data_IF_980767489282
#
_entry.id   IF_980767489282
#
_cell.length_a   1.000
_cell.length_b   1.000
_cell.length_c   1.000
_cell.angle_alpha   90.00
_cell.angle_beta   90.00
_cell.angle_gamma   90.00
#
_symmetry.space_group_name_H-M   'P 1'
#
loop_
_entity.id
_entity.type
_entity.pdbx_description
1 polymer ?
#
# COMPACT_ATOMS: atom_id res chain seq x y z
N UNK A 1 -13.47 0.14 33.94
CA UNK A 1 -14.79 -0.02 34.22
C UNK A 1 -14.91 1.54 34.02
N UNK A 2 -15.58 2.03 32.17
CA UNK A 2 -15.57 3.51 32.08
C UNK A 2 -16.32 4.24 33.34
N UNK A 3 -15.84 5.41 33.67
CA UNK A 3 -16.62 5.99 34.63
C UNK A 3 -17.31 7.59 33.89
N UNK A 4 -16.63 7.69 33.39
CA UNK A 4 -17.26 8.89 32.86
C UNK A 4 -17.04 8.84 31.29
N UNK A 5 -17.97 9.90 30.10
CA UNK A 5 -17.72 10.03 28.68
C UNK A 5 -18.35 11.50 28.28
N UNK A 6 -17.61 11.96 27.62
CA UNK A 6 -17.64 13.04 26.63
C UNK A 6 -17.46 13.35 25.67
N UNK A 7 -17.99 13.77 24.42
CA UNK A 7 -18.36 14.29 23.59
C UNK A 7 -17.61 15.62 22.87
N UNK A 8 -16.63 15.98 22.13
CA UNK A 8 -16.32 17.20 21.43
C UNK A 8 -17.78 17.73 20.99
N UNK A 9 -17.54 19.45 21.05
CA UNK A 9 -19.07 20.01 20.21
C UNK A 9 -18.87 20.26 18.85
N UNK A 10 -17.45 19.88 18.59
CA UNK A 10 -17.04 20.97 17.11
C UNK A 10 -16.95 19.38 16.55
N UNK A 11 -16.06 18.25 16.68
CA UNK A 11 -16.02 17.25 16.06
C UNK A 11 -16.64 15.95 16.31
N UNK A 12 -16.36 14.73 15.47
CA UNK A 12 -17.14 13.70 16.16
C UNK A 12 -15.52 13.09 16.96
N UNK A 13 -15.05 13.45 18.09
CA UNK A 13 -14.35 13.13 18.45
C UNK A 13 -14.72 12.80 20.18
N UNK A 14 -14.36 11.85 20.59
CA UNK A 14 -15.08 11.58 22.12
C UNK A 14 -13.92 11.12 22.92
N UNK A 15 -13.76 11.75 24.16
CA UNK A 15 -12.95 11.79 25.30
C UNK A 15 -13.84 10.44 26.58
N UNK A 16 -12.99 9.85 27.35
CA UNK A 16 -13.59 8.92 28.38
C UNK A 16 -12.35 8.62 29.31
N UNK A 17 -13.18 8.79 30.44
CA UNK A 17 -12.20 8.32 31.46
C UNK A 17 -12.44 6.79 31.74
N UNK A 18 -11.26 6.03 31.45
CA UNK A 18 -11.61 4.53 31.96
C UNK A 18 -10.36 3.89 33.51
N UNK A 19 -10.65 3.80 34.45
CA UNK A 19 -10.00 3.44 35.64
C UNK A 19 -8.90 4.39 36.16
N UNK A 20 -7.42 4.68 35.31
CA UNK A 20 -6.50 5.07 35.34
C UNK A 20 -5.83 6.03 34.81
N UNK A 21 -6.54 5.86 33.58
CA UNK A 21 -6.43 6.43 32.08
C UNK A 21 -7.77 7.64 31.62
N UNK A 22 -7.19 8.27 30.74
CA UNK A 22 -8.04 9.53 30.08
C UNK A 22 -7.38 9.34 28.78
N UNK A 23 -8.67 8.40 27.89
CA UNK A 23 -8.37 8.16 26.79
C UNK A 23 -9.15 8.83 25.91
N UNK A 24 -8.58 9.44 24.73
CA UNK A 24 -9.43 10.33 23.22
C UNK A 24 -9.80 9.28 22.11
N UNK A 25 -10.52 9.16 21.79
CA UNK A 25 -10.82 8.96 20.16
C UNK A 25 -11.25 10.02 19.02
N UNK A 26 -10.11 10.04 18.56
CA UNK A 26 -10.19 11.00 17.62
C UNK A 26 -10.81 10.61 16.91
N UNK A 27 -11.36 9.31 15.96
CA UNK A 27 -12.03 8.95 15.78
C UNK A 27 -12.66 7.82 16.04
N UNK A 28 -13.67 7.62 16.43
CA UNK A 28 -15.02 6.59 17.16
C UNK A 28 -15.14 5.59 15.79
N UNK A 29 -15.49 6.10 15.12
CA UNK A 29 -16.25 5.51 13.82
C UNK A 29 -15.15 4.46 13.29
N UNK A 30 -13.84 4.57 13.58
CA UNK A 30 -12.78 3.71 13.04
C UNK A 30 -13.31 2.15 13.32
N UNK A 31 -13.98 2.07 14.17
CA UNK A 31 -14.78 1.15 14.85
C UNK A 31 -15.53 0.11 14.16
N UNK A 32 -16.61 0.28 12.62
CA UNK A 32 -17.12 0.23 11.89
C UNK A 32 -16.51 0.00 10.76
N UNK A 33 -15.24 0.81 10.40
CA UNK A 33 -14.34 0.53 9.19
C UNK A 33 -13.16 -0.80 9.83
N UNK A 34 -12.61 -0.52 10.51
CA UNK A 34 -10.99 -1.21 10.82
C UNK A 34 -10.68 -1.80 12.26
N UNK A 35 -11.05 -2.46 12.51
CA UNK A 35 -11.00 -2.98 14.43
C UNK A 35 -9.59 -3.12 14.48
N UNK A 36 -8.30 -3.49 13.46
CA UNK A 36 -6.68 -3.28 13.74
C UNK A 36 -6.16 -1.54 13.81
N UNK A 37 -6.57 -1.30 12.86
CA UNK A 37 -6.05 0.40 13.25
C UNK A 37 -6.91 1.27 14.15
N UNK A 38 -7.89 0.87 14.92
CA UNK A 38 -8.23 0.79 16.04
C UNK A 38 -7.61 1.56 17.57
N UNK A 39 -6.74 0.61 17.76
CA UNK A 39 -5.45 1.26 19.15
C UNK A 39 -4.79 2.35 18.69
N UNK A 40 -4.44 3.01 17.56
CA UNK A 40 -3.03 3.48 17.02
C UNK A 40 -4.11 4.70 16.39
N UNK A 41 -5.60 4.89 16.50
CA UNK A 41 -6.14 6.05 16.44
C UNK A 41 -6.59 6.70 17.36
N UNK A 42 -6.17 6.24 18.84
CA UNK A 42 -6.55 6.43 20.60
C UNK A 42 -5.12 7.30 20.94
N UNK A 43 -5.64 8.31 22.01
CA UNK A 43 -4.73 9.12 22.14
C UNK A 43 -4.93 8.87 24.01
N UNK A 44 -3.74 7.95 24.61
CA UNK A 44 -4.30 7.57 25.77
C UNK A 44 -3.37 8.46 26.72
N UNK A 45 -3.51 8.99 27.95
CA UNK A 45 -2.81 9.69 28.85
C UNK A 45 -2.93 9.24 30.40
N UNK A 46 -2.23 9.04 31.04
CA UNK A 46 -2.34 8.79 32.38
C UNK A 46 -3.00 9.62 33.50
N UNK A 47 -3.95 9.09 34.29
CA UNK A 47 -5.05 9.92 34.53
C UNK A 47 -4.97 9.95 36.21
N UNK A 48 -3.49 9.80 36.72
CA UNK A 48 -3.26 9.24 38.01
C UNK A 48 -3.17 11.09 39.13
N UNK A 49 -3.45 12.13 37.61
CA UNK A 49 -2.99 13.34 38.38
C UNK A 49 -4.67 14.09 38.67
N UNK A 50 -5.96 12.74 38.28
CA UNK A 50 -7.08 13.51 38.35
C UNK A 50 -7.89 13.06 39.77
N UNK A 51 -6.81 12.98 41.21
CA UNK A 51 -7.73 12.28 41.76
C UNK A 51 -8.67 11.13 42.05
N UNK A 52 -9.30 10.88 43.10
CA UNK A 52 -10.38 9.76 43.08
C UNK A 52 -11.53 10.18 42.50
N UNK A 53 -12.02 9.39 41.52
CA UNK A 53 -13.82 9.64 40.92
C UNK A 53 -13.51 11.01 40.16
N UNK A 54 -12.73 11.55 39.20
CA UNK A 54 -13.11 12.50 38.26
C UNK A 54 -14.24 12.32 37.49
N UNK A 55 -14.65 13.54 36.78
CA UNK A 55 -15.99 13.32 36.63
C UNK A 55 -15.43 14.23 35.42
N UNK A 56 -15.35 13.94 33.61
CA UNK A 56 -15.57 15.15 32.39
C UNK A 56 -16.91 15.70 32.36
N UNK A 57 -16.77 17.25 32.56
CA UNK A 57 -17.99 18.11 32.15
C UNK A 57 -18.30 18.64 31.00
N UNK A 58 -17.08 19.05 30.18
CA UNK A 58 -17.57 19.34 29.08
C UNK A 58 -15.76 19.49 28.25
N UNK A 59 -16.23 19.08 26.90
CA UNK A 59 -15.32 19.39 25.69
C UNK A 59 -15.83 20.35 24.64
N UNK A 60 -14.93 21.61 24.72
CA UNK A 60 -15.42 22.51 23.91
C UNK A 60 -13.48 22.77 23.25
N UNK A 61 -13.73 22.61 22.02
CA UNK A 61 -12.82 23.12 20.98
C UNK A 61 -11.48 21.63 21.55
N UNK A 62 -10.57 22.25 21.81
CA UNK A 62 -9.38 21.28 22.43
C UNK A 62 -8.98 20.76 23.51
N UNK A 63 -9.78 21.56 24.40
CA UNK A 63 -9.72 21.69 25.98
C UNK A 63 -10.98 21.16 26.76
N UNK A 64 -10.65 19.61 27.38
CA UNK A 64 -11.30 18.85 28.26
C UNK A 64 -11.48 19.27 29.74
N UNK A 65 -12.72 19.79 30.09
CA UNK A 65 -12.73 20.32 31.29
C UNK A 65 -13.53 19.35 32.22
N UNK A 66 -12.06 18.82 33.79
CA UNK A 66 -12.31 17.56 34.03
C UNK A 66 -12.30 18.22 35.71
N UNK A 67 -13.76 17.70 36.28
CA UNK A 67 -13.79 17.88 37.60
C UNK A 67 -13.17 16.91 38.81
N UNK A 68 -12.44 17.41 39.89
CA UNK A 68 -11.80 16.57 40.57
C UNK A 68 -12.78 16.39 41.84
N UNK A 69 -12.67 15.34 42.81
CA UNK A 69 -13.08 15.00 43.89
C UNK A 69 -13.20 15.86 45.04
N UNK A 70 -11.99 17.02 45.35
CA UNK A 70 -12.37 18.15 45.66
C UNK A 70 -13.16 19.50 45.09
N UNK A 71 -14.13 19.23 44.42
CA UNK A 71 -14.59 19.98 43.76
C UNK A 71 -13.90 20.83 42.36
N UNK A 72 -12.67 21.02 42.59
CA UNK A 72 -11.59 21.48 41.43
C UNK A 72 -11.78 21.82 40.40
N UNK A 73 -11.85 21.75 39.44
CA UNK A 73 -11.93 22.09 37.79
C UNK A 73 -10.52 22.13 37.29
N UNK A 74 -10.33 21.07 36.17
CA UNK A 74 -8.47 20.80 35.28
C UNK A 74 -9.30 20.70 34.06
N UNK A 75 -8.43 21.62 34.00
CA UNK A 75 -8.18 21.51 32.19
C UNK A 75 -7.20 21.31 31.20
N UNK A 76 -7.24 20.03 30.65
CA UNK A 76 -6.21 19.32 29.81
C UNK A 76 -6.51 19.91 28.31
N UNK A 77 -5.68 20.20 27.86
CA UNK A 77 -5.09 20.79 26.49
C UNK A 77 -5.13 19.88 25.70
N UNK A 78 -5.63 19.09 24.65
CA UNK A 78 -5.37 18.71 23.81
C UNK A 78 -5.14 19.04 22.21
N UNK A 79 -4.43 18.09 20.95
CA UNK A 79 -4.33 18.27 20.00
C UNK A 79 -5.08 19.11 19.43
N UNK A 80 -4.92 20.32 18.61
CA UNK A 80 -5.53 20.78 17.77
C UNK A 80 -5.55 20.16 16.60
N UNK A 81 -4.99 19.39 15.83
CA UNK A 81 -4.64 18.96 14.56
C UNK A 81 -6.03 17.93 13.98
N UNK A 82 -6.77 16.74 15.07
CA UNK A 82 -7.54 16.31 14.55
C UNK A 82 -8.49 17.06 14.40
N UNK A 83 -9.34 17.99 15.25
CA UNK A 83 -9.98 18.94 14.33
C UNK A 83 -10.08 19.75 13.29
N UNK A 84 -8.85 19.89 13.03
CA UNK A 84 -8.56 20.43 11.68
C UNK A 84 -8.27 19.28 9.98
N UNK A 85 -7.82 18.33 10.66
CA UNK A 85 -8.29 16.79 9.81
C UNK A 85 -9.69 16.70 9.45
N UNK A 86 -10.13 16.72 10.38
CA UNK A 86 -12.08 16.60 10.43
C UNK A 86 -12.56 17.45 9.68
N UNK A 87 -12.36 18.70 9.45
CA UNK A 87 -12.61 19.86 8.71
C UNK A 87 -12.42 19.48 7.08
N UNK A 88 -10.47 19.14 6.58
CA UNK A 88 -10.27 18.69 6.21
C UNK A 88 -11.05 17.59 5.41
N UNK A 89 -11.39 16.59 5.93
CA UNK A 89 -11.77 15.53 5.45
C UNK A 89 -13.76 16.24 5.00
N UNK A 90 -14.24 16.78 5.48
CA UNK A 90 -15.78 17.04 5.80
C UNK A 90 -15.58 18.06 4.08
N UNK A 91 -14.48 18.64 3.73
CA UNK A 91 -14.37 19.73 2.57
C UNK A 91 -13.92 18.72 1.70
N UNK A 92 -13.62 17.52 1.59
CA UNK A 92 -12.73 16.58 0.77
C UNK A 92 -11.33 17.15 -0.10
N UNK A 93 -10.67 17.70 0.98
CA UNK A 93 -9.58 18.68 0.60
C UNK A 93 -8.57 17.72 1.16
N UNK A 94 -8.26 16.03 0.37
CA UNK A 94 -7.81 15.49 1.15
C UNK A 94 -5.86 15.52 0.85
N UNK A 95 -5.48 15.99 -0.30
CA UNK A 95 -3.96 16.98 -0.66
C UNK A 95 -3.25 17.22 0.55
N UNK A 96 -4.83 18.42 1.21
CA UNK A 96 -3.92 19.15 2.67
C UNK A 96 -3.68 18.25 3.98
N UNK A 97 -4.75 17.16 3.93
CA UNK A 97 -5.12 16.57 4.85
C UNK A 97 -3.66 15.90 5.13
N UNK A 98 -3.15 15.15 4.12
CA UNK A 98 -1.71 14.50 3.67
C UNK A 98 -0.93 15.37 4.14
N UNK A 99 -0.84 16.75 3.62
CA UNK A 99 0.37 17.30 3.91
C UNK A 99 0.15 17.92 4.98
N UNK A 100 -0.54 17.96 6.47
CA UNK A 100 -0.72 18.07 7.27
C UNK A 100 -0.55 16.74 8.20
N UNK A 101 -0.48 15.65 7.73
CA UNK A 101 0.28 14.30 8.33
C UNK A 101 1.42 14.12 8.47
N UNK A 102 2.12 14.50 7.08
CA UNK A 102 3.21 15.05 7.06
C UNK A 102 4.39 16.00 7.74
N UNK A 103 3.42 17.24 7.93
CA UNK A 103 4.06 17.84 8.88
C UNK A 103 3.90 17.41 10.49
N UNK A 104 3.22 16.87 10.76
CA UNK A 104 3.04 16.29 12.48
C UNK A 104 4.11 15.05 12.41
N UNK A 105 3.80 14.21 11.64
CA UNK A 105 4.75 13.11 11.82
C UNK A 105 4.34 12.11 12.83
N UNK A 106 3.09 12.11 13.62
CA UNK A 106 2.76 11.49 14.42
C UNK A 106 1.74 10.49 13.71
N UNK A 107 1.79 8.74 13.86
CA UNK A 107 1.38 7.89 13.66
C UNK A 107 0.00 7.96 13.88
N UNK A 108 -0.79 8.33 14.91
CA UNK A 108 -2.19 8.48 15.51
C UNK A 108 -2.57 9.45 14.53
N UNK A 109 -1.99 10.21 13.78
CA UNK A 109 -2.80 11.42 12.78
C UNK A 109 -3.00 10.83 11.50
N UNK A 110 -2.13 9.80 11.19
CA UNK A 110 -2.04 8.51 9.84
C UNK A 110 -3.53 8.10 9.63
N UNK A 111 -3.33 7.36 11.32
CA UNK A 111 -4.53 5.94 11.61
C UNK A 111 -5.73 6.95 11.36
N UNK A 112 -5.81 7.92 11.93
CA UNK A 112 -7.26 8.65 11.78
C UNK A 112 -7.39 9.16 10.15
N UNK A 113 -6.37 9.44 9.45
CA UNK A 113 -6.96 9.94 8.30
C UNK A 113 -7.07 8.45 7.45
N UNK A 114 -6.16 7.58 7.55
CA UNK A 114 -6.64 6.22 7.17
C UNK A 114 -8.09 5.55 7.48
N UNK A 115 -8.48 5.68 8.71
CA UNK A 115 -9.97 4.84 9.24
C UNK A 115 -11.00 6.26 8.18
N UNK A 116 -10.36 7.60 8.36
CA UNK A 116 -11.62 8.58 7.39
C UNK A 116 -11.79 8.47 6.37
N UNK A 117 -10.00 8.25 5.34
CA UNK A 117 -10.39 8.02 4.11
C UNK A 117 -11.08 6.59 3.31
N UNK A 118 -10.90 5.52 4.26
CA UNK A 118 -11.83 4.27 3.69
C UNK A 118 -13.39 4.80 4.11
N UNK A 119 -13.72 5.41 5.20
CA UNK A 119 -15.37 5.41 5.33
C UNK A 119 -15.48 6.23 4.42
N UNK A 120 -15.09 7.27 3.72
CA UNK A 120 -15.04 7.90 2.65
C UNK A 120 -15.19 7.75 1.25
N UNK A 121 -14.69 6.13 1.41
CA UNK A 121 -13.99 5.30 -0.11
C UNK A 121 -13.42 6.16 -0.96
N UNK A 122 -12.54 7.22 -0.47
CA UNK A 122 -10.97 7.43 -1.15
C UNK A 122 -9.67 6.78 -0.96
N UNK A 123 -9.61 5.73 -2.12
CA UNK A 123 -8.70 4.78 -1.81
C UNK A 123 -7.33 5.11 -1.79
N UNK A 124 -6.78 6.43 -2.94
CA UNK A 124 -5.66 7.25 -2.81
C UNK A 124 -4.99 7.06 -1.57
N UNK A 125 -5.81 8.17 -0.88
CA UNK A 125 -5.32 8.52 0.14
C UNK A 125 -5.46 7.48 1.65
N UNK A 126 -6.13 6.59 1.23
CA UNK A 126 -6.10 5.48 2.41
C UNK A 126 -4.91 4.83 2.36
N UNK A 127 -4.55 4.49 0.58
CA UNK A 127 -3.10 3.66 0.39
C UNK A 127 -1.66 4.24 0.73
N UNK A 128 -1.71 5.96 0.65
CA UNK A 128 -0.45 6.44 1.50
C UNK A 128 -0.69 6.83 2.77
N UNK A 129 -1.76 6.97 3.50
CA UNK A 129 -1.75 6.28 4.87
C UNK A 129 -1.55 5.57 5.53
N UNK A 130 -1.91 4.50 4.86
CA UNK A 130 -1.71 2.75 5.81
C UNK A 130 -0.17 2.54 5.39
N UNK A 131 0.42 3.04 4.22
CA UNK A 131 1.69 3.12 3.68
C UNK A 131 2.68 3.74 4.96
N UNK A 132 2.32 4.96 5.45
CA UNK A 132 3.29 5.64 6.35
C UNK A 132 2.82 5.39 7.69
N UNK A 133 1.83 4.05 8.07
CA UNK A 133 1.57 3.61 9.57
C UNK A 133 2.24 1.92 9.61
N UNK A 134 3.11 1.66 8.69
CA UNK A 134 3.98 0.45 8.39
C UNK A 134 3.93 -0.71 9.04
N UNK A 135 2.67 -0.98 9.29
CA UNK A 135 1.92 -2.08 9.89
C UNK A 135 1.08 -2.98 8.67
N UNK A 136 1.88 -4.21 8.45
CA UNK A 136 1.53 -5.49 8.18
C UNK A 136 -0.15 -5.51 7.09
N UNK A 137 -0.91 -4.77 6.35
CA UNK A 137 -1.76 -4.74 5.62
C UNK A 137 -1.45 -4.44 4.60
N UNK A 138 -0.19 -4.61 3.52
CA UNK A 138 0.56 -4.65 2.57
C UNK A 138 0.09 -5.50 1.40
N UNK A 139 -1.16 -6.93 1.92
CA UNK A 139 -1.43 -8.19 1.38
C UNK A 139 -2.55 -7.65 1.07
N UNK A 140 -3.91 -7.42 1.95
CA UNK A 140 -4.83 -7.17 1.43
C UNK A 140 -5.66 -5.64 0.65
N UNK A 141 -4.87 -4.80 0.49
CA UNK A 141 -5.73 -3.62 -0.03
C UNK A 141 -4.72 -3.25 -1.33
N UNK A 142 -3.57 -3.26 -1.25
CA UNK A 142 -2.36 -3.91 -2.38
C UNK A 142 -2.74 -4.12 -3.36
N UNK A 143 -3.13 -5.25 -2.77
CA UNK A 143 -3.14 -6.86 -4.05
C UNK A 143 -5.24 -6.33 -4.61
N UNK A 144 -5.65 -6.41 -3.99
CA UNK A 144 -7.19 -5.84 -4.61
C UNK A 144 -7.55 -4.55 -5.29
N UNK A 145 -6.21 -3.58 -5.15
CA UNK A 145 -6.36 -2.29 -6.10
C UNK A 145 -5.56 -2.81 -7.13
N UNK A 146 -4.38 -3.28 -7.16
CA UNK A 146 -3.19 -3.73 -8.13
C UNK A 146 -3.79 -4.83 -8.85
N UNK A 147 -4.64 -6.35 -8.16
CA UNK A 147 -5.24 -6.71 -8.86
C UNK A 147 -5.85 -6.54 -9.98
N UNK A 148 -6.75 -5.48 -9.89
CA UNK A 148 -8.38 -5.84 -11.12
C UNK A 148 -8.12 -4.87 -12.52
N UNK A 149 -7.13 -3.53 -12.52
CA UNK A 149 -6.15 -3.20 -13.27
C UNK A 149 -4.93 -3.48 -14.52
N UNK A 150 -3.86 -4.06 -13.11
CA UNK A 150 -2.83 -4.67 -13.67
C UNK A 150 -3.54 -6.11 -14.34
N UNK A 151 -4.24 -7.26 -13.59
CA UNK A 151 -4.57 -8.10 -14.16
C UNK A 151 -5.04 -8.09 -15.40
N UNK A 152 -5.98 -7.51 -16.35
CA UNK A 152 -6.18 -6.75 -17.52
C UNK A 152 -5.07 -6.38 -18.54
N UNK A 153 -4.10 -5.54 -17.83
CA UNK A 153 -2.93 -5.03 -18.79
C UNK A 153 -2.01 -6.32 -18.85
N UNK A 154 -1.69 -7.53 -17.45
CA UNK A 154 -0.68 -7.93 -17.37
C UNK A 154 -1.32 -9.69 -18.59
N UNK A 155 -2.47 -9.62 -18.20
CA UNK A 155 -2.90 -10.82 -19.03
C UNK A 155 -2.42 -10.75 -20.41
N UNK A 156 -2.77 -9.64 -21.09
CA UNK A 156 -2.19 -9.42 -22.44
C UNK A 156 -1.11 -9.07 -22.76
N UNK A 157 -0.16 -8.42 -21.91
CA UNK A 157 1.45 -8.60 -21.69
C UNK A 157 2.37 -9.96 -22.04
N UNK A 158 1.84 -10.95 -20.83
CA UNK A 158 1.82 -12.22 -20.72
C UNK A 158 1.64 -13.48 -21.63
N UNK A 159 0.37 -13.06 -22.55
CA UNK A 159 0.43 -13.52 -23.89
C UNK A 159 1.33 -13.24 -24.96
N UNK A 160 1.50 -11.49 -25.09
CA UNK A 160 2.35 -11.35 -25.84
C UNK A 160 3.74 -11.68 -25.58
N UNK A 161 4.50 -11.82 -24.18
CA UNK A 161 5.95 -11.67 -24.22
C UNK A 161 5.70 -13.83 -24.45
N UNK A 162 5.13 -14.60 -23.99
CA UNK A 162 5.25 -16.08 -24.48
C UNK A 162 5.38 -15.84 -26.15
N UNK A 163 4.07 -15.19 -26.90
CA UNK A 163 4.54 -15.06 -28.00
C UNK A 163 5.33 -14.96 -28.90
N UNK A 164 6.17 -13.57 -28.30
CA UNK A 164 7.54 -13.25 -28.76
C UNK A 164 8.65 -14.10 -28.10
N UNK A 165 8.99 -14.73 -26.93
CA UNK A 165 9.78 -15.48 -27.12
C UNK A 165 9.90 -16.62 -27.98
N UNK A 166 8.60 -18.00 -28.11
CA UNK A 166 8.22 -18.51 -28.93
C UNK A 166 8.84 -18.04 -30.26
N UNK A 167 8.56 -16.91 -30.89
CA UNK A 167 8.86 -16.19 -32.24
C UNK A 167 10.17 -15.95 -32.31
N UNK A 168 10.89 -15.63 -31.26
CA UNK A 168 12.50 -15.73 -32.01
C UNK A 168 13.15 -16.72 -30.79
N UNK A 169 12.73 -18.16 -30.28
CA UNK A 169 12.91 -18.98 -29.75
C UNK A 169 14.06 -18.97 -28.52
N UNK A 170 13.65 -17.82 -27.65
CA UNK A 170 14.79 -17.63 -26.69
C UNK A 170 14.18 -16.68 -25.40
N UNK A 171 14.67 -17.21 -24.30
CA UNK A 171 14.57 -17.22 -23.14
C UNK A 171 12.50 -17.95 -22.96
N UNK A 172 12.29 -18.76 -23.59
CA UNK A 172 10.53 -19.05 -23.26
C UNK A 172 10.51 -19.79 -21.96
N UNK A 173 11.67 -20.99 -21.40
CA UNK A 173 11.48 -21.07 -20.08
C UNK A 173 12.07 -20.42 -19.17
N UNK A 174 12.23 -18.90 -19.06
CA UNK A 174 12.42 -18.23 -18.16
C UNK A 174 11.21 -17.58 -18.26
N UNK A 175 9.90 -16.97 -19.13
CA UNK A 175 8.78 -16.48 -19.08
C UNK A 175 8.32 -17.48 -18.29
N UNK A 176 8.24 -19.24 -18.50
CA UNK A 176 7.32 -19.94 -17.82
C UNK A 176 7.59 -20.02 -16.45
N UNK A 177 8.99 -19.76 -15.99
CA UNK A 177 9.65 -19.99 -14.73
C UNK A 177 8.78 -18.92 -13.87
N UNK A 178 8.87 -17.61 -14.40
CA UNK A 178 8.20 -15.84 -13.80
C UNK A 178 6.81 -16.20 -13.45
N UNK A 179 5.92 -16.82 -14.98
CA UNK A 179 4.62 -16.97 -14.70
C UNK A 179 4.14 -18.29 -13.55
N UNK A 180 5.04 -19.39 -13.14
CA UNK A 180 4.38 -20.45 -12.45
C UNK A 180 5.02 -19.66 -10.66
N UNK A 181 5.68 -18.85 -10.67
CA UNK A 181 5.89 -18.28 -9.23
C UNK A 181 5.28 -17.07 -9.05
N UNK A 182 4.59 -16.54 -10.17
CA UNK A 182 3.54 -15.35 -10.05
C UNK A 182 2.22 -16.20 -9.26
N UNK A 183 1.54 -17.17 -10.13
CA UNK A 183 0.85 -18.38 -9.72
C UNK A 183 0.94 -18.93 -7.93
N UNK A 184 2.28 -19.57 -7.97
CA UNK A 184 2.26 -19.91 -6.40
C UNK A 184 1.97 -18.66 -5.70
N UNK A 185 2.68 -17.23 -5.88
CA UNK A 185 2.33 -16.26 -4.81
C UNK A 185 0.94 -15.83 -4.84
N UNK A 186 0.18 -16.16 -5.49
CA UNK A 186 -1.58 -15.79 -5.45
C UNK A 186 -2.22 -17.09 -5.39
N UNK A 187 -1.78 -18.09 -5.41
CA UNK A 187 -2.78 -19.23 -4.28
C UNK A 187 -3.40 -19.83 -6.11
N UNK A 188 -2.93 -19.92 -7.27
CA UNK A 188 -3.89 -20.21 -8.40
C UNK A 188 -3.36 -20.75 -9.06
N UNK A 189 -4.25 -21.65 -9.76
CA UNK A 189 -3.42 -22.44 -10.56
C UNK A 189 -3.68 -22.08 -12.46
N UNK A 190 -3.01 -21.89 -13.60
CA UNK A 190 -1.93 -21.82 -14.88
C UNK A 190 -3.74 -21.93 -15.09
N UNK A 191 -4.32 -21.58 -16.31
CA UNK A 191 -5.69 -21.79 -16.68
C UNK A 191 -5.88 -21.43 -17.99
N UNK A 192 -4.59 -21.29 -18.82
CA UNK A 192 -4.17 -20.54 -20.09
C UNK A 192 -3.69 -21.84 -20.45
N UNK A 193 -4.18 -22.89 -22.06
CA UNK A 193 -3.95 -23.50 -22.54
C UNK A 193 -2.48 -23.51 -23.40
N UNK A 194 -2.24 -22.71 -23.93
CA UNK A 194 -0.51 -22.60 -24.47
C UNK A 194 0.24 -22.20 -23.25
N UNK A 195 0.35 -22.04 -21.65
CA UNK A 195 1.40 -22.02 -21.19
C UNK A 195 1.19 -23.45 -20.27
N UNK A 196 0.20 -24.05 -20.85
CA UNK A 196 0.05 -25.88 -20.15
C UNK A 196 1.25 -26.79 -21.39
N UNK A 197 0.76 -26.20 -22.85
CA UNK A 197 1.09 -27.07 -23.56
C UNK A 197 2.95 -26.39 -23.98
N UNK A 198 3.66 -25.52 -23.77
CA UNK A 198 4.70 -25.31 -23.18
C UNK A 198 5.88 -25.76 -22.36
N UNK A 199 4.44 -25.27 -20.62
CA UNK A 199 5.03 -26.40 -19.70
C UNK A 199 5.59 -27.68 -19.73
N UNK A 200 4.54 -28.29 -20.49
CA UNK A 200 4.63 -30.11 -20.99
C UNK A 200 6.01 -30.26 -21.71
N UNK A 201 6.20 -29.39 -22.47
CA UNK A 201 7.72 -29.50 -23.37
C UNK A 201 9.04 -29.10 -22.94
N UNK A 202 9.24 -28.24 -21.92
CA UNK A 202 10.34 -27.91 -21.34
C UNK A 202 10.69 -28.43 -20.11
N UNK A 203 11.42 -29.65 -19.61
CA UNK A 203 11.94 -30.32 -18.82
C UNK A 203 12.71 -29.49 -17.88
N UNK A 204 13.81 -28.27 -18.46
CA UNK A 204 14.90 -27.25 -17.41
C UNK A 204 14.02 -26.14 -16.90
N UNK A 205 12.51 -25.88 -16.75
CA UNK A 205 11.94 -24.92 -16.12
C UNK A 205 12.07 -25.03 -14.71
N UNK A 206 12.37 -26.08 -14.21
CA UNK A 206 12.57 -26.13 -12.27
C UNK A 206 13.96 -25.74 -12.11
N UNK A 207 15.14 -26.22 -12.76
CA UNK A 207 16.58 -26.01 -12.61
C UNK A 207 16.72 -24.09 -12.58
N UNK A 208 15.82 -23.70 -13.27
CA UNK A 208 16.28 -21.87 -13.67
C UNK A 208 15.81 -20.85 -12.68
N UNK A 209 14.58 -22.21 -11.86
CA UNK A 209 13.53 -21.31 -10.69
C UNK A 209 14.87 -21.41 -10.02
N UNK A 210 15.50 -22.12 -9.40
CA UNK A 210 16.59 -22.28 -7.94
C UNK A 210 17.57 -20.93 -8.17
N UNK A 211 18.17 -21.10 -9.69
CA UNK A 211 19.59 -20.01 -9.92
C UNK A 211 18.54 -18.67 -9.83
N UNK A 212 17.18 -18.14 -9.91
CA UNK A 212 16.98 -17.04 -9.30
C UNK A 212 16.72 -17.02 -8.08
N UNK A 213 16.41 -17.99 -7.28
CA UNK A 213 15.97 -18.08 -5.45
C UNK A 213 17.40 -17.59 -5.17
N UNK A 214 18.75 -18.27 -5.63
CA UNK A 214 20.20 -18.13 -5.39
C UNK A 214 20.57 -16.81 -5.31
N UNK A 215 20.40 -15.99 -6.19
CA UNK A 215 20.66 -14.64 -6.29
C UNK A 215 20.26 -13.30 -5.47
N UNK A 216 19.59 -13.24 -4.83
CA UNK A 216 19.20 -12.48 -3.61
C UNK A 216 18.61 -12.26 -2.38
N UNK A 217 18.99 -12.09 -1.19
CA UNK A 217 18.34 -12.30 -0.20
C UNK A 217 16.60 -11.18 -0.45
N UNK A 218 15.93 -12.64 -0.20
CA UNK A 218 14.41 -12.13 0.20
C UNK A 218 13.95 -10.57 0.51
N UNK A 219 14.39 -10.00 1.37
CA UNK A 219 14.39 -8.95 1.99
C UNK A 219 14.20 -7.75 1.02
N UNK A 220 15.18 -7.85 0.25
CA UNK A 220 15.86 -6.80 -0.89
C UNK A 220 14.99 -6.62 -2.20
N UNK A 221 14.38 -8.11 -1.93
CA UNK A 221 13.37 -8.36 -3.53
C UNK A 221 12.16 -7.07 -2.80
N UNK A 222 11.73 -7.03 -1.47
CA UNK A 222 10.74 -6.43 -1.30
C UNK A 222 10.60 -5.15 -1.36
N UNK A 223 11.68 -4.27 -1.13
CA UNK A 223 12.02 -3.13 -1.17
C UNK A 223 12.30 -2.70 -2.41
N UNK A 224 13.59 -3.50 -3.42
CA UNK A 224 13.81 -3.12 -4.37
C UNK A 224 12.45 -3.30 -5.59
N UNK A 225 11.56 -4.06 -5.14
CA UNK A 225 10.45 -3.95 -6.37
C UNK A 225 8.87 -3.06 -5.89
N UNK A 226 9.48 -2.29 -4.84
CA UNK A 226 8.35 -1.15 -4.23
C UNK A 226 8.78 0.25 -4.97
N UNK A 227 10.19 0.06 -5.18
CA UNK A 227 11.11 1.26 -5.64
C UNK A 227 11.49 1.69 -6.84
N UNK A 228 11.65 -0.17 -7.75
CA UNK A 228 11.62 0.29 -9.16
C UNK A 228 10.53 -0.53 -9.58
N UNK A 229 9.46 0.34 -10.46
CA UNK A 229 9.24 -0.06 -11.27
C UNK A 229 10.19 -1.24 -12.20
N UNK A 230 9.97 -2.48 -12.51
CA UNK A 230 9.83 -2.97 -13.54
C UNK A 230 9.81 -2.48 -14.91
N UNK A 231 10.27 -1.21 -15.24
CA UNK A 231 9.53 -0.50 -16.33
C UNK A 231 10.06 -1.06 -17.49
N UNK A 232 8.99 -2.48 -18.12
CA UNK A 232 8.92 -3.15 -19.01
C UNK A 232 8.95 -1.72 -20.39
N UNK A 233 8.84 -0.62 -19.96
CA UNK A 233 9.15 0.06 -21.47
C UNK A 233 10.93 0.20 -21.17
N UNK A 234 11.69 -0.16 -20.45
CA UNK A 234 12.89 0.44 -20.48
C UNK A 234 13.05 -1.34 -21.22
N UNK A 235 12.78 -1.91 -20.54
CA UNK A 235 12.90 -4.12 -21.07
C UNK A 235 11.91 -3.49 -22.84
N UNK A 236 10.54 -3.21 -23.36
CA UNK A 236 10.73 -2.82 -24.42
C UNK A 236 11.54 -2.36 -25.17
N UNK A 237 12.22 -1.04 -24.99
CA UNK A 237 13.24 -0.45 -25.42
C UNK A 237 14.23 -0.89 -26.21
N UNK A 238 14.87 -2.02 -24.68
CA UNK A 238 16.09 -2.53 -25.19
C UNK A 238 15.95 -3.83 -26.09
N UNK A 239 14.47 -4.79 -25.43
CA UNK A 239 14.60 -5.24 -26.95
C UNK A 239 14.46 -4.34 -28.23
N UNK A 240 13.75 -3.63 -28.43
CA UNK A 240 13.64 -3.02 -29.67
C UNK A 240 14.93 -2.43 -29.93
N UNK A 241 15.97 -2.24 -29.27
CA UNK A 241 17.04 -1.59 -29.96
C UNK A 241 18.04 -2.96 -30.30
N UNK A 242 17.51 -3.76 -29.90
CA UNK A 242 18.39 -5.09 -30.20
C UNK A 242 17.67 -5.92 -31.42
N UNK A 243 16.35 -5.66 -31.77
CA UNK A 243 15.61 -6.08 -32.75
C UNK A 243 16.25 -5.24 -34.40
N UNK A 244 16.44 -3.57 -34.00
CA UNK A 244 17.19 -2.93 -34.89
C UNK A 244 18.42 -3.19 -35.12
N UNK A 245 19.10 -3.61 -34.19
CA UNK A 245 20.50 -3.76 -34.43
C UNK A 245 20.73 -5.27 -34.80
N UNK A 246 20.09 -6.22 -34.71
CA UNK A 246 19.85 -7.23 -35.67
C UNK A 246 19.37 -7.35 -37.09
N UNK A 247 17.97 -6.47 -37.51
CA UNK A 247 17.77 -6.12 -39.02
C UNK A 247 19.04 -5.16 -39.61
N UNK A 248 19.34 -4.37 -38.59
CA UNK A 248 20.99 -3.58 -39.58
C UNK A 248 22.35 -4.73 -39.38
N UNK A 249 22.28 -5.89 -38.94
CA UNK A 249 23.19 -7.03 -39.68
C UNK A 249 22.48 -7.45 -40.39
N UNK A 250 21.62 -7.83 -40.33
CA UNK A 250 20.15 -8.62 -41.81
C UNK A 250 20.67 -7.68 -43.18
N UNK A 251 20.66 -6.35 -42.89
CA UNK A 251 20.56 -5.42 -44.04
C UNK A 251 22.25 -5.66 -44.99
N UNK A 252 23.52 -4.95 -43.98
CA UNK A 252 24.53 -4.89 -44.22
C UNK A 252 25.11 -6.89 -44.40
N UNK A 253 24.89 -7.83 -44.17
CA UNK A 253 24.78 -8.58 -44.40
C UNK A 253 24.22 -9.23 -45.85
N UNK A 254 23.15 -8.75 -46.15
CA UNK A 254 22.61 -8.64 -47.28
C UNK A 254 23.46 -7.59 -48.66
N UNK A 255 23.94 -6.19 -47.88
CA UNK A 255 24.86 -5.44 -49.01
C UNK A 255 25.70 -6.10 -49.42
N UNK A 256 26.70 -6.64 -48.37
CA UNK A 256 27.68 -7.67 -48.92
C UNK A 256 27.93 -8.53 -49.72
N UNK A 257 26.89 -9.62 -49.95
CA UNK A 257 26.43 -10.49 -50.88
C UNK A 257 26.17 -9.65 -52.26
N UNK A 258 25.18 -8.88 -52.55
CA UNK A 258 24.61 -7.82 -53.34
C UNK A 258 26.39 -7.13 -54.17
N UNK A 259 27.40 -6.98 -53.24
CA UNK A 259 28.64 -6.93 -53.98
C UNK A 259 29.33 -7.81 -54.60
N UNK A 260 29.22 -9.27 -54.06
CA UNK A 260 30.20 -10.15 -54.88
C UNK A 260 29.36 -10.76 -55.80
N UNK A 261 28.10 -10.33 -56.32
CA UNK A 261 27.72 -10.81 -57.49
C UNK A 261 27.66 -10.13 -58.63
N UNK A 262 28.29 -8.61 -58.23
CA UNK A 262 28.88 -7.81 -59.39
C UNK A 262 30.18 -8.10 -60.10
N UNK A 263 30.78 -9.04 -60.38
CA UNK A 263 31.98 -9.51 -60.95
C UNK A 263 31.59 -10.33 -62.31
#
# INVERSE_FOLDING_TARGET
MVHTLAWSDTCNILCGLQDTRFTVWYYPNTVYVDRDILPKTLYERDASEFSKNPHIVSFVGNQVTIRRADGSLVHISLSPYPAILHEYVSSSKWEDAVRLCRFVKEQTMWACLAAMAVANRDMTTAEIAYAAIGEGFYVLFCVSSFSLKDLKSQRNEETWALELAVKYKTHVDTVLAYRQKFLETFGKQETNKRYLQYAEGEADVQSRVREVEAGEPFGVWFRNYFYLQIDWEKIRAKIEMEITKERERSSSSQASKNIGLRH
#
